data_IF_981936284123
#
_entry.id   IF_981936284123
#
_cell.length_a   1.000
_cell.length_b   1.000
_cell.length_c   1.000
_cell.angle_alpha   90.00
_cell.angle_beta   90.00
_cell.angle_gamma   90.00
#
_symmetry.space_group_name_H-M   'P 1'
#
loop_
_entity.id
_entity.type
_entity.pdbx_description
1 polymer ?
#
# COMPACT_ATOMS: atom_id res chain seq x y z
N UNK A 1 59.30 10.98 78.45
CA UNK A 1 58.21 10.72 77.75
C UNK A 1 58.39 10.23 76.34
N UNK A 2 58.66 9.22 76.39
CA UNK A 2 57.76 8.19 75.98
C UNK A 2 57.25 8.64 74.49
N UNK A 3 57.42 7.83 73.05
CA UNK A 3 56.77 6.25 73.01
C UNK A 3 58.01 5.81 71.62
N UNK A 4 57.57 4.82 71.14
CA UNK A 4 57.88 4.19 70.17
C UNK A 4 57.45 4.19 69.47
N UNK A 5 57.62 3.97 67.70
CA UNK A 5 57.21 2.76 66.63
C UNK A 5 57.59 3.02 65.43
N UNK A 6 57.86 2.32 64.71
CA UNK A 6 57.62 0.85 64.43
C UNK A 6 56.48 0.64 62.77
N UNK A 7 57.81 0.51 62.21
CA UNK A 7 57.77 0.76 60.79
C UNK A 7 56.44 -1.07 60.25
N UNK A 8 55.45 -0.58 60.32
CA UNK A 8 54.41 -1.92 59.80
C UNK A 8 53.98 -1.34 58.24
N UNK A 9 54.47 -2.14 57.38
CA UNK A 9 54.12 -2.04 55.95
C UNK A 9 52.77 -2.79 56.02
N UNK A 10 51.99 -1.93 55.32
CA UNK A 10 50.27 -2.14 54.59
C UNK A 10 50.00 -2.39 53.41
N UNK A 11 49.86 -3.50 52.81
CA UNK A 11 49.82 -4.11 51.26
C UNK A 11 48.43 -3.68 51.05
N UNK A 12 48.87 -2.84 49.79
CA UNK A 12 47.62 -2.50 49.00
C UNK A 12 46.34 -3.73 48.69
N UNK A 13 45.21 -3.59 48.97
CA UNK A 13 44.17 -4.70 48.48
C UNK A 13 43.18 -3.41 48.01
N UNK A 14 43.55 -2.84 46.60
CA UNK A 14 42.76 -2.22 45.86
C UNK A 14 41.10 -3.16 45.28
N UNK A 15 40.31 -3.69 46.05
CA UNK A 15 39.11 -4.26 45.50
C UNK A 15 38.74 -3.23 44.47
N UNK A 16 38.30 -4.02 42.95
CA UNK A 16 37.79 -4.03 41.57
C UNK A 16 36.66 -3.67 42.21
N UNK A 17 35.87 -3.17 42.32
CA UNK A 17 34.06 -2.54 42.33
C UNK A 17 34.17 -3.24 40.94
N UNK A 18 33.49 -4.13 40.64
CA UNK A 18 32.77 -4.41 39.48
C UNK A 18 31.88 -3.75 39.48
N UNK A 19 31.60 -2.90 38.76
CA UNK A 19 30.29 -2.38 38.77
C UNK A 19 29.33 -2.85 37.59
N UNK A 20 28.85 -3.95 37.86
CA UNK A 20 27.70 -4.56 37.40
C UNK A 20 26.58 -3.84 36.63
N UNK A 21 26.79 -3.52 35.19
CA UNK A 21 26.53 -2.62 34.18
C UNK A 21 24.95 -3.50 34.48
N UNK A 22 23.98 -3.05 35.47
CA UNK A 22 22.22 -3.36 35.48
C UNK A 22 22.29 -2.40 34.04
N UNK A 23 22.10 -3.59 33.09
CA UNK A 23 21.33 -3.47 31.91
C UNK A 23 19.67 -3.33 32.03
N UNK A 24 19.38 -2.05 32.61
CA UNK A 24 17.89 -1.97 32.72
C UNK A 24 17.52 -2.27 30.92
N UNK A 25 17.03 -3.62 31.14
CA UNK A 25 15.86 -4.34 30.05
C UNK A 25 15.14 -2.62 29.95
N UNK A 26 14.98 -1.75 29.24
CA UNK A 26 14.09 -1.10 29.14
C UNK A 26 12.87 -1.78 28.17
N UNK A 27 11.65 -2.61 28.69
CA UNK A 27 11.11 -3.32 28.74
C UNK A 27 9.99 -2.06 28.13
N UNK A 28 9.92 -1.49 26.94
CA UNK A 28 9.25 -0.82 25.89
C UNK A 28 8.10 -1.93 26.00
N UNK A 29 7.01 -2.35 26.20
CA UNK A 29 6.45 -3.34 26.21
C UNK A 29 6.36 -2.89 23.94
N UNK A 30 6.93 -3.79 23.02
CA UNK A 30 6.55 -3.58 21.86
C UNK A 30 5.31 -3.86 21.42
N UNK A 31 4.19 -3.52 22.21
CA UNK A 31 2.75 -3.44 21.96
C UNK A 31 2.25 -3.13 20.37
N UNK A 32 2.98 -3.40 19.93
CA UNK A 32 2.26 -3.17 18.21
C UNK A 32 1.11 -3.82 18.61
N UNK A 33 -0.10 -2.90 18.25
CA UNK A 33 -1.47 -3.63 18.39
C UNK A 33 -1.37 -3.40 17.02
N UNK A 34 -1.51 -5.22 16.68
CA UNK A 34 -1.48 -5.29 15.22
C UNK A 34 -2.91 -4.97 14.56
N UNK A 35 -2.75 -4.28 13.65
CA UNK A 35 -3.93 -3.65 12.50
C UNK A 35 -4.71 -5.17 12.38
N UNK A 36 -5.63 -5.14 12.10
CA UNK A 36 -6.94 -6.36 12.00
C UNK A 36 -6.88 -6.58 10.61
N UNK A 37 -5.56 -6.67 9.84
CA UNK A 37 -5.37 -7.31 8.82
C UNK A 37 -6.60 -7.96 8.38
N UNK A 38 -7.38 -7.17 7.96
CA UNK A 38 -8.27 -8.45 7.54
C UNK A 38 -8.27 -9.51 6.20
N UNK A 39 -8.24 -10.78 6.26
CA UNK A 39 -8.19 -11.44 4.90
C UNK A 39 -9.51 -11.32 4.50
N UNK A 40 -9.24 -11.02 3.58
CA UNK A 40 -10.67 -11.38 1.87
C UNK A 40 -11.02 -12.39 1.69
N UNK A 41 -12.16 -13.59 1.98
CA UNK A 41 -12.46 -14.34 1.20
C UNK A 41 -13.40 -14.44 0.44
N UNK A 42 -13.91 -13.02 0.16
CA UNK A 42 -14.51 -13.02 -1.46
C UNK A 42 -14.95 -11.62 -1.13
N UNK A 43 -15.85 -11.11 -2.50
CA UNK A 43 -16.52 -10.18 -2.41
C UNK A 43 -15.49 -8.46 -2.82
N UNK A 44 -14.63 -8.66 -2.79
CA UNK A 44 -13.37 -7.57 -3.77
C UNK A 44 -12.66 -8.04 -5.28
N UNK A 45 -13.94 -9.00 -6.29
CA UNK A 45 -13.50 -9.42 -7.04
C UNK A 45 -13.19 -8.42 -8.60
N UNK A 46 -13.31 -7.16 -8.04
CA UNK A 46 -12.42 -6.05 -8.95
C UNK A 46 -10.78 -5.91 -8.54
N UNK A 47 -9.95 -6.49 -7.39
CA UNK A 47 -8.90 -6.08 -7.42
C UNK A 47 -8.15 -7.30 -8.29
N UNK A 48 -7.17 -6.50 -9.02
CA UNK A 48 -6.35 -7.06 -10.34
C UNK A 48 -4.99 -7.58 -9.82
N UNK A 49 -4.51 -8.69 -9.80
CA UNK A 49 -3.19 -9.26 -9.92
C UNK A 49 -2.41 -8.68 -11.25
N UNK A 50 -1.40 -8.03 -11.50
CA UNK A 50 -0.65 -7.80 -12.56
C UNK A 50 0.49 -8.76 -13.32
N UNK A 51 1.00 -9.63 -14.05
CA UNK A 51 1.79 -10.71 -13.72
C UNK A 51 2.43 -10.61 -15.90
N UNK A 52 3.46 -11.13 -15.48
CA UNK A 52 4.35 -11.35 -16.84
C UNK A 52 3.74 -12.92 -17.53
N UNK A 53 3.47 -13.58 -16.76
CA UNK A 53 2.97 -15.04 -17.39
C UNK A 53 1.37 -15.48 -17.08
N UNK A 54 0.67 -16.12 -17.72
CA UNK A 54 -0.97 -16.51 -17.61
C UNK A 54 -0.68 -16.99 -15.86
N UNK A 55 0.34 -18.05 -15.24
CA UNK A 55 0.15 -19.00 -13.85
C UNK A 55 0.99 -18.01 -13.21
N UNK A 56 1.99 -16.96 -13.83
CA UNK A 56 2.90 -16.16 -12.81
C UNK A 56 2.80 -15.51 -11.47
N UNK A 57 3.40 -15.30 -10.91
CA UNK A 57 3.00 -14.74 -9.52
C UNK A 57 3.12 -12.57 -9.90
N UNK A 58 1.93 -11.99 -8.83
CA UNK A 58 1.61 -10.51 -9.44
C UNK A 58 2.90 -9.93 -9.29
N UNK A 59 3.62 -8.46 -9.92
CA UNK A 59 4.24 -7.64 -9.41
C UNK A 59 3.76 -6.63 -9.46
N UNK A 60 2.51 -6.13 -9.82
CA UNK A 60 1.43 -5.28 -9.00
C UNK A 60 0.05 -6.03 -9.21
N UNK A 61 -0.48 -4.39 -8.46
CA UNK A 61 -1.54 -4.71 -7.96
C UNK A 61 -2.33 -3.81 -9.13
N UNK A 62 -3.82 -3.90 -8.86
CA UNK A 62 -4.37 -3.07 -9.93
C UNK A 62 -6.11 -3.32 -10.23
N UNK A 63 -6.98 -2.27 -10.40
CA UNK A 63 -8.60 -2.68 -9.81
C UNK A 63 -9.49 -2.25 -11.44
N UNK A 64 -10.17 -3.17 -11.61
CA UNK A 64 -11.38 -3.38 -12.89
C UNK A 64 -12.33 -1.81 -12.29
N UNK A 65 -11.82 -1.49 -13.44
CA UNK A 65 -12.43 0.30 -13.72
C UNK A 65 -13.74 -0.10 -15.09
N UNK A 66 -13.10 -1.06 -15.86
CA UNK A 66 -14.42 -0.82 -17.15
C UNK A 66 -14.08 -2.24 -17.62
N UNK A 67 -15.36 -2.99 -18.83
CA UNK A 67 -15.12 -4.29 -18.63
C UNK A 67 -13.90 -4.91 -19.68
N UNK A 68 -13.49 -3.88 -20.41
CA UNK A 68 -11.86 -4.53 -20.94
C UNK A 68 -11.08 -3.21 -20.15
N UNK A 69 -10.76 -3.31 -18.95
CA UNK A 69 -9.87 -1.54 -18.37
C UNK A 69 -9.66 -1.87 -16.91
N UNK A 70 -8.33 -2.39 -16.62
CA UNK A 70 -7.99 -2.57 -15.30
C UNK A 70 -7.05 -1.28 -15.28
N UNK A 71 -7.28 -0.48 -14.29
CA UNK A 71 -6.56 0.96 -13.83
C UNK A 71 -5.27 0.36 -12.63
N UNK A 72 -4.01 0.92 -13.10
CA UNK A 72 -3.04 0.28 -11.82
C UNK A 72 -2.38 2.21 -12.29
N UNK A 73 -0.66 1.38 -11.55
CA UNK A 73 0.34 3.21 -11.58
C UNK A 73 1.02 3.09 -12.71
N UNK A 74 1.76 3.89 -13.36
CA UNK A 74 2.63 4.28 -14.53
C UNK A 74 4.12 3.48 -14.02
N UNK A 75 4.65 3.07 -12.86
CA UNK A 75 6.02 2.41 -12.68
C UNK A 75 5.80 0.62 -12.44
N UNK A 76 4.60 0.24 -12.82
CA UNK A 76 4.48 -1.07 -13.13
C UNK A 76 5.09 -1.25 -14.54
N UNK A 77 5.05 -0.79 -15.25
CA UNK A 77 5.49 -0.60 -16.73
C UNK A 77 6.78 -1.05 -17.09
N UNK A 78 7.46 -1.11 -16.08
CA UNK A 78 8.86 -1.32 -16.13
C UNK A 78 9.02 -2.91 -15.61
N UNK A 79 8.09 -3.73 -15.50
CA UNK A 79 7.94 -5.12 -15.49
C UNK A 79 6.90 -5.47 -17.09
N UNK A 80 7.79 -6.66 -17.23
CA UNK A 80 6.78 -7.16 -18.92
C UNK A 80 5.32 -7.25 -18.13
N UNK A 81 4.08 -6.44 -18.30
CA UNK A 81 3.00 -6.66 -18.07
C UNK A 81 2.70 -7.10 -19.62
N UNK A 82 1.67 -8.91 -18.87
CA UNK A 82 1.69 -9.63 -20.27
C UNK A 82 -0.15 -9.51 -19.70
N UNK A 83 -0.11 -10.42 -18.53
CA UNK A 83 -1.99 -10.66 -17.67
C UNK A 83 -2.08 -10.19 -16.50
N UNK A 84 -3.22 -10.00 -16.70
CA UNK A 84 -3.84 -9.78 -15.19
C UNK A 84 -4.73 -11.03 -14.90
N UNK A 85 -5.25 -11.37 -13.25
CA UNK A 85 -5.56 -12.15 -12.11
C UNK A 85 -7.16 -11.09 -12.05
N UNK A 86 -7.96 -11.68 -11.79
CA UNK A 86 -9.75 -11.35 -11.84
C UNK A 86 -9.86 -12.04 -10.77
N UNK A 87 -10.78 -12.07 -9.73
CA UNK A 87 -11.97 -12.45 -9.23
C UNK A 87 -11.10 -13.52 -7.83
N UNK A 88 -10.16 -13.44 -8.04
CA UNK A 88 -9.62 -14.23 -6.80
C UNK A 88 -9.06 -13.79 -6.03
N UNK A 89 -9.09 -14.84 -4.54
CA UNK A 89 -8.19 -14.14 -3.25
C UNK A 89 -6.86 -14.37 -3.32
N UNK A 90 -6.73 -15.35 -4.38
CA UNK A 90 -5.48 -16.20 -3.87
C UNK A 90 -4.77 -15.22 -4.86
N UNK A 91 -3.07 -14.90 -4.10
CA UNK A 91 -2.01 -14.43 -4.72
C UNK A 91 -1.98 -14.60 -6.06
N UNK A 92 -1.47 -15.93 -6.04
CA UNK A 92 -2.09 -17.05 -8.12
C UNK A 92 -2.77 -16.30 -8.52
N UNK A 93 -4.49 -16.56 -8.24
CA UNK A 93 -5.35 -16.91 -8.53
C UNK A 93 -5.66 -17.67 -10.18
N UNK A 94 -4.71 -18.81 -9.89
CA UNK A 94 -4.50 -19.43 -11.01
C UNK A 94 -5.55 -20.15 -11.62
N UNK A 95 -6.24 -20.83 -10.10
CA UNK A 95 -7.36 -21.75 -10.05
C UNK A 95 -8.99 -21.43 -10.22
N UNK A 96 -9.01 -20.21 -9.71
CA UNK A 96 -10.32 -19.55 -9.32
C UNK A 96 -11.11 -18.19 -10.02
N UNK A 97 -9.20 -17.40 -10.62
CA UNK A 97 -9.77 -16.08 -11.16
C UNK A 97 -9.72 -16.17 -12.97
N UNK A 98 -10.16 -14.77 -13.64
CA UNK A 98 -9.92 -14.79 -14.89
C UNK A 98 -8.78 -14.52 -15.01
N UNK A 99 -8.08 -15.57 -16.28
CA UNK A 99 -6.47 -14.77 -17.08
C UNK A 99 -6.68 -14.72 -18.35
N UNK A 100 -6.84 -12.87 -18.07
CA UNK A 100 -6.86 -12.24 -19.40
C UNK A 100 -5.79 -11.64 -19.69
N UNK A 101 -5.35 -11.56 -21.11
CA UNK A 101 -3.81 -11.08 -21.68
C UNK A 101 -4.10 -9.10 -21.74
N UNK A 102 -3.27 -8.58 -21.23
CA UNK A 102 -3.16 -7.27 -21.37
C UNK A 102 -2.45 -7.17 -23.41
N UNK A 103 -3.29 -6.23 -23.97
CA UNK A 103 -3.35 -5.79 -25.07
C UNK A 103 -2.86 -4.76 -25.82
N UNK A 104 -3.06 -3.92 -24.44
CA UNK A 104 -2.50 -2.18 -24.76
C UNK A 104 -2.23 -1.75 -23.35
N UNK A 105 -1.56 -0.25 -23.36
CA UNK A 105 -1.60 0.39 -22.26
C UNK A 105 -1.20 1.41 -22.51
N UNK A 106 -2.17 2.30 -21.51
CA UNK A 106 -2.31 3.87 -21.37
C UNK A 106 -1.77 4.57 -20.59
N UNK A 107 -0.61 5.24 -20.70
CA UNK A 107 -0.43 6.01 -19.66
C UNK A 107 -0.93 7.16 -19.58
N UNK A 108 -1.31 7.92 -18.66
CA UNK A 108 -1.70 9.15 -18.13
C UNK A 108 -0.82 10.41 -18.83
N UNK A 109 -1.18 11.04 -19.54
CA UNK A 109 -0.58 12.25 -20.36
C UNK A 109 0.51 12.66 -19.84
N UNK A 110 -0.24 13.60 -18.55
CA UNK A 110 0.86 14.34 -17.80
C UNK A 110 1.51 14.13 -16.43
N UNK A 111 2.00 12.54 -16.74
CA UNK A 111 2.21 12.01 -15.74
C UNK A 111 4.15 12.50 -15.55
N UNK A 112 4.37 12.53 -14.11
CA UNK A 112 5.56 13.06 -13.89
C UNK A 112 5.91 12.15 -12.85
N UNK A 113 6.39 10.46 -13.09
CA UNK A 113 6.50 9.41 -12.08
C UNK A 113 5.47 9.61 -10.53
N UNK A 114 5.82 10.98 -9.57
CA UNK A 114 4.66 11.25 -8.80
C UNK A 114 3.20 11.98 -8.99
N UNK A 115 3.15 12.91 -10.07
CA UNK A 115 2.11 13.00 -10.60
C UNK A 115 1.10 12.52 -11.15
N UNK A 116 0.21 12.56 -11.11
CA UNK A 116 -1.28 11.46 -12.28
C UNK A 116 -0.22 10.18 -12.04
N UNK A 117 -0.15 9.32 -11.38
CA UNK A 117 0.41 8.04 -11.58
C UNK A 117 0.04 7.06 -11.90
N UNK A 118 -0.70 7.01 -12.89
CA UNK A 118 -1.91 6.04 -13.51
C UNK A 118 -1.82 5.57 -15.14
N UNK A 119 -2.09 4.20 -14.93
CA UNK A 119 -1.79 3.08 -16.18
C UNK A 119 -2.73 2.94 -16.37
N UNK A 120 -3.79 2.80 -17.50
CA UNK A 120 -4.76 1.80 -17.75
C UNK A 120 -4.54 0.98 -18.88
N UNK A 121 -4.66 -0.23 -18.61
CA UNK A 121 -4.72 -1.53 -19.04
C UNK A 121 -6.01 -1.73 -20.00
N UNK A 122 -5.70 -1.96 -21.24
CA UNK A 122 -6.76 -3.04 -22.09
C UNK A 122 -6.33 -4.24 -22.44
N UNK A 123 -7.46 -5.22 -21.53
CA UNK A 123 -7.54 -6.43 -21.73
C UNK A 123 -8.32 -7.23 -22.84
N UNK A 124 -7.86 -7.84 -23.83
CA UNK A 124 -8.31 -9.25 -24.60
C UNK A 124 -9.58 -9.31 -24.95
N UNK A 125 -10.14 -9.74 -23.55
CA UNK A 125 -11.14 -10.44 -23.49
C UNK A 125 -12.05 -9.55 -22.54
N UNK A 126 -13.30 -9.04 -22.26
CA UNK A 126 -14.39 -8.42 -21.76
C UNK A 126 -14.04 -9.77 -20.53
N UNK A 127 -14.18 -9.19 -19.65
CA UNK A 127 -14.39 -9.71 -17.99
C UNK A 127 -15.55 -9.56 -17.40
N UNK A 128 -15.75 -10.47 -16.52
CA UNK A 128 -17.26 -10.98 -15.95
C UNK A 128 -17.40 -9.96 -14.73
N UNK A 129 -16.33 -9.63 -14.22
CA UNK A 129 -15.76 -8.63 -12.77
C UNK A 129 -16.70 -7.68 -13.01
N UNK A 130 -17.67 -7.20 -12.23
CA UNK A 130 -17.97 -5.60 -11.91
C UNK A 130 -16.68 -4.60 -11.80
N UNK A 131 -17.10 -3.50 -12.31
CA UNK A 131 -16.13 -2.23 -12.25
C UNK A 131 -16.43 -1.87 -10.95
N UNK A 132 -15.45 -1.26 -10.50
CA UNK A 132 -15.60 -0.71 -8.88
C UNK A 132 -16.30 0.66 -9.58
N UNK A 133 -17.23 1.10 -8.23
CA UNK A 133 -17.37 2.71 -8.50
C UNK A 133 -16.18 3.59 -8.89
N UNK A 134 -15.95 4.57 -9.15
CA UNK A 134 -14.75 5.43 -9.41
C UNK A 134 -15.09 7.13 -8.70
N UNK A 135 -14.39 7.36 -7.52
CA UNK A 135 -15.09 8.63 -7.05
C UNK A 135 -14.42 9.70 -8.45
N UNK A 136 -15.33 10.93 -7.84
CA UNK A 136 -16.04 11.88 -9.02
C UNK A 136 -14.69 12.78 -9.08
N UNK A 137 -14.92 13.84 -9.84
CA UNK A 137 -14.11 15.06 -10.08
C UNK A 137 -14.38 16.20 -8.65
N UNK A 138 -15.76 15.83 -8.41
CA UNK A 138 -15.62 16.45 -7.03
C UNK A 138 -15.60 15.54 -6.04
N UNK A 139 -14.23 15.05 -5.76
CA UNK A 139 -14.09 14.02 -4.31
C UNK A 139 -15.20 14.03 -3.22
N UNK A 140 -15.29 12.73 -3.11
CA UNK A 140 -16.20 12.75 -1.53
C UNK A 140 -14.96 12.71 -0.59
N UNK A 141 -13.70 12.77 -0.85
CA UNK A 141 -12.75 12.22 0.18
C UNK A 141 -12.60 13.85 1.28
N UNK A 142 -12.80 13.27 2.30
CA UNK A 142 -12.18 14.50 2.92
C UNK A 142 -11.03 14.07 4.21
N UNK A 143 -10.71 14.83 4.86
CA UNK A 143 -9.38 14.48 5.83
C UNK A 143 -9.90 13.94 6.80
N UNK A 144 -9.55 12.86 7.62
CA UNK A 144 -9.78 12.28 8.82
C UNK A 144 -10.75 10.85 8.47
N UNK A 145 -11.44 10.69 7.18
CA UNK A 145 -11.95 9.37 6.54
C UNK A 145 -11.22 8.18 6.80
N UNK A 146 -11.88 7.17 6.99
CA UNK A 146 -11.33 5.95 6.84
C UNK A 146 -11.17 5.28 5.64
N UNK A 147 -10.45 4.66 5.15
CA UNK A 147 -10.26 4.16 3.80
C UNK A 147 -9.45 2.84 4.06
N UNK A 148 -9.90 1.77 3.47
CA UNK A 148 -9.22 0.26 3.27
C UNK A 148 -7.87 0.41 2.13
N UNK A 149 -6.86 0.07 2.18
CA UNK A 149 -6.23 -0.39 1.04
C UNK A 149 -6.16 -1.90 1.14
N UNK A 150 -6.57 -2.22 -0.44
CA UNK A 150 -6.19 -3.79 -0.93
C UNK A 150 -5.32 -4.42 -1.50
N UNK A 151 -4.77 -5.05 -1.11
CA UNK A 151 -3.78 -6.31 -2.08
C UNK A 151 -3.12 -7.35 -1.21
N UNK A 152 -2.11 -8.05 -1.96
CA UNK A 152 -1.80 -9.44 -1.42
C UNK A 152 -0.73 -9.40 -0.64
N UNK A 153 0.20 -8.04 -1.16
CA UNK A 153 1.98 -8.06 -0.37
C UNK A 153 1.79 -7.21 0.93
N UNK A 154 3.15 -7.51 1.57
CA UNK A 154 3.13 -6.81 2.54
C UNK A 154 3.00 -5.31 3.00
N UNK A 155 1.51 -4.67 3.32
CA UNK A 155 0.85 -3.76 3.54
C UNK A 155 1.51 -3.22 5.19
N UNK A 156 2.08 -4.67 6.15
CA UNK A 156 2.46 -3.91 7.41
C UNK A 156 3.70 -4.27 7.60
N UNK A 157 4.68 -3.60 6.86
CA UNK A 157 5.99 -3.97 6.95
C UNK A 157 6.59 -5.43 7.76
N UNK A 158 5.42 -5.99 7.67
CA UNK A 158 5.97 -8.11 8.58
C UNK A 158 6.11 -8.83 7.51
N UNK A 159 6.95 -8.29 6.26
CA UNK A 159 7.83 -9.27 5.11
C UNK A 159 6.86 -10.32 4.80
N UNK A 160 5.45 -10.74 5.05
CA UNK A 160 4.67 -11.99 4.65
C UNK A 160 4.10 -11.33 3.48
N UNK A 161 4.57 -11.85 2.15
CA UNK A 161 3.26 -11.96 0.73
C UNK A 161 2.35 -12.89 1.34
N UNK A 162 1.04 -12.67 1.37
CA UNK A 162 -0.23 -13.08 1.92
C UNK A 162 -0.59 -13.73 0.67
N UNK A 163 -1.09 -15.47 0.99
CA UNK A 163 -1.65 -15.98 0.26
C UNK A 163 -2.93 -16.07 -0.79
N UNK A 164 -3.38 -14.40 0.68
CA UNK A 164 -4.54 -14.21 0.13
C UNK A 164 -4.46 -12.83 0.17
N UNK A 165 -5.63 -12.39 -0.55
CA UNK A 165 -6.38 -10.60 -0.73
C UNK A 165 -6.42 -10.39 0.89
N UNK A 166 -5.50 -8.97 1.24
CA UNK A 166 -5.85 -8.23 2.37
C UNK A 166 -6.42 -7.01 2.48
N UNK A 167 -7.09 -6.34 3.31
CA UNK A 167 -7.50 -5.52 3.90
C UNK A 167 -6.89 -4.22 5.01
N UNK A 168 -6.14 -3.21 4.81
CA UNK A 168 -5.35 -2.25 5.95
C UNK A 168 -6.77 -1.36 5.91
N UNK A 169 -7.02 -1.11 7.27
CA UNK A 169 -7.70 0.34 6.92
C UNK A 169 -6.25 1.41 7.38
N UNK A 170 -6.44 2.51 7.29
CA UNK A 170 -5.79 4.15 7.06
C UNK A 170 -6.76 5.11 7.52
N UNK A 171 -6.23 6.14 7.90
CA UNK A 171 -6.53 7.34 8.19
C UNK A 171 -6.04 8.72 7.06
N UNK A 172 -6.65 8.71 6.56
CA UNK A 172 -6.74 9.80 5.26
C UNK A 172 -6.63 11.03 5.83
N UNK A 173 -5.38 12.04 5.36
CA UNK A 173 -5.04 13.06 5.72
C UNK A 173 -4.77 13.92 4.80
N UNK A 174 -4.97 15.38 5.00
CA UNK A 174 -4.59 16.51 3.98
C UNK A 174 -3.79 16.53 3.42
N UNK A 175 -3.45 17.16 2.10
CA UNK A 175 -2.54 17.57 1.48
C UNK A 175 -1.35 18.41 1.97
N UNK A 176 -1.63 19.62 3.18
CA UNK A 176 -1.08 20.12 3.78
C UNK A 176 -0.61 19.60 4.95
N UNK A 177 -1.12 18.71 5.39
CA UNK A 177 -0.42 17.77 6.75
C UNK A 177 0.61 16.84 5.82
N UNK A 178 0.09 16.00 4.66
CA UNK A 178 1.37 15.11 4.16
C UNK A 178 2.14 15.90 3.28
N UNK A 179 2.17 17.43 3.06
CA UNK A 179 3.47 18.25 2.49
C UNK A 179 4.23 18.51 3.39
N UNK A 180 4.31 18.47 4.60
CA UNK A 180 5.40 18.63 5.90
C UNK A 180 6.13 17.56 5.88
N UNK A 181 6.18 16.51 5.33
CA UNK A 181 7.30 15.45 5.03
C UNK A 181 7.13 14.77 3.50
N UNK A 182 6.68 14.75 2.68
CA UNK A 182 6.41 14.54 1.22
C UNK A 182 6.17 15.53 0.02
N UNK A 183 6.45 15.35 -0.86
CA UNK A 183 6.53 16.14 -1.74
C UNK A 183 4.88 15.99 -2.68
N UNK A 184 4.14 16.52 -2.50
CA UNK A 184 2.54 16.30 -2.99
C UNK A 184 2.21 17.40 -3.11
N UNK A 185 0.77 17.10 -4.11
CA UNK A 185 -0.09 17.86 -4.76
C UNK A 185 -1.68 17.47 -5.24
N UNK A 186 -2.38 18.17 -5.47
CA UNK A 186 -3.69 18.03 -5.58
C UNK A 186 -3.76 17.10 -6.31
N UNK A 187 -2.93 15.89 -7.15
CA UNK A 187 -3.30 14.71 -7.61
C UNK A 187 -2.63 13.40 -7.07
N UNK A 188 -2.19 13.63 -5.83
CA UNK A 188 -2.34 12.65 -4.64
C UNK A 188 -2.79 12.60 -3.39
N UNK A 189 -3.50 11.91 -3.09
CA UNK A 189 -4.06 11.83 -1.64
C UNK A 189 -2.96 11.22 -1.07
N UNK A 190 -3.38 11.40 0.86
CA UNK A 190 -2.25 11.01 2.05
C UNK A 190 -2.81 10.25 2.62
N UNK A 191 -2.09 8.84 3.15
CA UNK A 191 -2.96 8.43 4.81
C UNK A 191 -2.32 8.16 5.92
N UNK A 192 -1.86 8.26 6.98
CA UNK A 192 -1.66 7.81 7.80
C UNK A 192 -1.97 6.16 8.28
N UNK A 193 -1.07 5.49 8.64
CA UNK A 193 -1.65 4.38 9.72
C UNK A 193 -2.45 4.90 10.79
N UNK A 194 -3.43 3.84 11.04
CA UNK A 194 -4.30 4.07 12.91
C UNK A 194 -3.28 3.38 13.55
N UNK A 195 -3.75 4.05 14.61
CA UNK A 195 -2.42 3.65 15.96
C UNK A 195 -0.88 3.36 15.65
N UNK A 196 -0.56 2.08 16.59
CA UNK A 196 1.00 2.13 16.50
C UNK A 196 1.74 1.46 15.12
N UNK A 197 0.87 1.39 14.08
CA UNK A 197 1.23 0.55 12.55
C UNK A 197 1.90 1.02 11.62
N UNK A 198 2.43 0.29 11.45
CA UNK A 198 3.66 0.45 10.21
C UNK A 198 2.94 -0.17 8.95
N UNK A 199 3.37 0.86 8.00
CA UNK A 199 3.01 1.19 6.48
C UNK A 199 3.83 0.27 5.85
N UNK A 200 3.46 -0.29 5.01
CA UNK A 200 4.53 -0.31 3.87
C UNK A 200 3.73 -0.64 2.85
N UNK A 201 4.13 0.05 0.88
CA UNK A 201 3.47 0.10 -0.16
C UNK A 201 3.48 -1.85 -0.73
N UNK A 202 3.25 -2.52 0.02
CA UNK A 202 2.39 -3.52 -0.45
C UNK A 202 1.47 -3.21 -1.63
N UNK A 203 1.51 -4.07 -2.89
CA UNK A 203 0.58 -3.63 -3.75
C UNK A 203 0.75 -2.24 -4.63
N UNK A 204 2.08 -2.26 -5.68
CA UNK A 204 2.02 -1.19 -6.30
C UNK A 204 0.85 -1.42 -6.81
N UNK A 205 -0.01 -0.04 -6.95
CA UNK A 205 -1.27 -0.20 -8.11
C UNK A 205 -2.50 -0.46 -7.64
N UNK A 206 -2.56 -0.96 -6.74
CA UNK A 206 -3.14 -1.55 -5.35
C UNK A 206 -4.18 -0.53 -4.89
N UNK A 207 -5.56 -0.75 -5.02
CA UNK A 207 -7.16 0.05 -4.30
C UNK A 207 -7.07 0.80 -3.37
N UNK A 208 -6.79 1.83 -3.19
CA UNK A 208 -7.53 2.46 -2.07
C UNK A 208 -9.26 3.09 -2.12
N UNK A 209 -9.69 2.40 -1.25
CA UNK A 209 -10.96 2.42 -1.23
C UNK A 209 -11.76 2.95 -0.29
N UNK A 210 -12.65 4.19 -0.45
CA UNK A 210 -14.11 4.43 0.77
C UNK A 210 -14.98 3.48 0.78
N UNK A 211 -15.74 2.76 1.95
CA UNK A 211 -16.59 2.10 1.87
C UNK A 211 -17.95 3.33 2.21
N UNK A 212 -18.64 3.25 1.37
CA UNK A 212 -20.41 3.56 1.39
C UNK A 212 -21.00 2.72 1.59
N UNK A 213 -22.15 3.14 2.01
CA UNK A 213 -23.43 2.02 2.60
C UNK A 213 -23.52 1.09 1.59
N UNK A 214 -23.51 0.60 0.38
CA UNK A 214 -24.48 0.26 -0.38
C UNK A 214 -22.97 -0.77 -1.32
N UNK A 215 -21.94 0.67 -1.67
CA UNK A 215 -21.00 0.29 -2.28
C UNK A 215 -19.15 0.63 -2.42
N UNK A 216 -18.00 0.35 -2.73
CA UNK A 216 -16.96 0.57 -2.55
C UNK A 216 -16.68 1.34 -3.73
N UNK A 217 -15.94 2.37 -3.37
CA UNK A 217 -15.63 3.94 -4.30
C UNK A 217 -14.15 3.93 -4.13
N UNK A 218 -13.41 3.60 -5.26
CA UNK A 218 -11.91 3.53 -6.02
C UNK A 218 -11.91 5.40 -5.90
N UNK A 219 -11.20 5.39 -4.88
CA UNK A 219 -10.74 6.90 -4.26
C UNK A 219 -8.81 7.29 -4.33
N UNK A 220 -8.24 6.16 -4.70
CA UNK A 220 -6.96 6.05 -5.38
C UNK A 220 -6.00 4.83 -5.43
N UNK A 221 -5.08 4.69 -6.02
CA UNK A 221 -4.42 3.75 -6.26
C UNK A 221 -2.89 3.87 -5.76
N UNK A 222 -2.06 2.82 -4.78
CA UNK A 222 -1.07 2.86 -4.20
C UNK A 222 -0.05 3.18 -5.29
N UNK A 223 0.79 4.38 -5.13
CA UNK A 223 1.74 4.84 -6.05
C UNK A 223 3.07 5.08 -4.98
N UNK A 224 3.05 5.38 -3.80
CA UNK A 224 4.28 5.05 -2.80
C UNK A 224 4.48 5.43 -1.52
N UNK A 225 5.49 5.78 -1.11
CA UNK A 225 5.57 6.04 0.51
C UNK A 225 6.74 6.38 1.16
N UNK A 226 6.82 6.90 2.11
CA UNK A 226 8.25 7.08 2.87
C UNK A 226 8.33 6.81 4.10
N UNK A 227 8.62 5.78 5.11
CA UNK A 227 9.09 5.01 6.29
C UNK A 227 8.37 4.14 6.24
N UNK A 228 8.43 3.06 5.02
CA UNK A 228 7.92 1.63 4.95
C UNK A 228 8.26 1.11 6.12
N UNK A 229 7.29 0.97 7.12
CA UNK A 229 7.67 -0.07 8.31
C UNK A 229 7.72 1.30 9.22
N UNK A 230 7.73 2.37 9.36
CA UNK A 230 7.61 3.31 10.31
C UNK A 230 6.06 3.44 10.86
N UNK A 231 6.20 3.34 12.38
CA UNK A 231 4.76 3.55 13.13
C UNK A 231 4.25 4.96 12.90
N UNK A 232 3.19 5.34 12.34
CA UNK A 232 2.40 6.49 11.95
C UNK A 232 2.91 6.72 10.50
N UNK A 233 3.71 6.00 9.87
CA UNK A 233 4.42 6.35 8.37
C UNK A 233 3.05 6.72 7.30
N UNK A 234 3.49 8.01 6.66
CA UNK A 234 2.98 8.65 5.68
C UNK A 234 2.79 7.09 4.23
N UNK A 235 1.58 7.20 3.77
CA UNK A 235 1.42 6.75 2.20
C UNK A 235 0.86 7.69 1.82
N UNK A 236 1.50 7.54 -0.09
CA UNK A 236 0.87 8.35 -0.76
C UNK A 236 0.26 7.12 -1.88
N UNK A 237 -0.90 7.95 -2.08
CA UNK A 237 -1.69 7.21 -3.79
C UNK A 237 -1.86 8.39 -4.82
N UNK A 238 -2.15 7.65 -5.78
CA UNK A 238 -2.46 8.87 -6.98
C UNK A 238 -4.02 9.09 -6.93
N UNK A 239 -4.34 10.06 -7.13
CA UNK A 239 -6.02 10.77 -6.44
C UNK A 239 -6.53 10.36 -7.89
N UNK A 240 -7.55 9.64 -7.68
CA UNK A 240 -8.32 9.17 -8.50
C UNK A 240 -9.94 10.40 -9.06
N UNK A 241 -10.01 11.18 -8.51
CA UNK A 241 -10.36 12.39 -8.91
C UNK A 241 -10.13 13.23 -9.54
N UNK A 242 -8.49 13.70 -9.21
CA UNK A 242 -8.14 14.70 -10.66
C UNK A 242 -7.97 13.98 -12.00
N UNK A 243 -8.05 12.55 -12.01
CA UNK A 243 -7.65 12.11 -13.42
C UNK A 243 -9.24 11.90 -13.89
N UNK A 244 -10.32 11.85 -13.28
CA UNK A 244 -11.45 11.24 -13.19
C UNK A 244 -12.11 11.58 -14.89
N UNK A 245 -12.02 12.83 -15.82
CA UNK A 245 -12.07 13.59 -16.71
C UNK A 245 -11.61 12.39 -17.88
N UNK A 246 -10.13 12.23 -17.96
CA UNK A 246 -9.08 11.43 -18.58
C UNK A 246 -9.80 9.88 -18.53
N UNK A 247 -10.17 9.24 -17.45
CA UNK A 247 -10.38 8.07 -17.09
C UNK A 247 -11.88 7.93 -17.91
N UNK A 248 -12.97 8.62 -17.89
CA UNK A 248 -13.74 8.67 -18.32
C UNK A 248 -13.81 9.02 -19.73
N UNK A 249 -12.80 9.58 -20.50
CA UNK A 249 -12.62 9.70 -22.32
C UNK A 249 -12.88 8.84 -22.39
N UNK A 250 -11.26 7.99 -22.15
CA UNK A 250 -10.91 6.35 -22.29
C UNK A 250 -12.48 5.29 -22.45
N UNK A 251 -13.32 5.26 -21.32
CA UNK A 251 -13.77 4.67 -20.89
C UNK A 251 -15.23 4.78 -21.72
N UNK A 252 -15.03 5.65 -22.69
CA UNK A 252 -16.51 6.19 -23.43
C UNK A 252 -16.04 5.69 -24.90
N UNK A 253 -14.74 5.93 -25.34
CA UNK A 253 -14.46 6.07 -26.50
C UNK A 253 -13.98 4.50 -27.57
N UNK A 254 -14.98 3.17 -26.89
CA UNK A 254 -14.69 1.85 -26.97
C UNK A 254 -15.99 1.55 -28.30
N UNK A 255 -15.56 2.13 -29.60
CA UNK A 255 -15.90 1.63 -30.90
C UNK A 255 -16.27 -0.09 -30.47
N UNK A 256 -17.23 -0.57 -30.66
CA UNK A 256 -17.70 -2.14 -31.06
C UNK A 256 -17.05 -2.22 -32.71
N UNK A 257 -15.97 -3.08 -32.40
CA UNK A 257 -15.76 -3.75 -33.94
C UNK A 257 -16.34 -5.23 -33.60
N UNK A 258 -17.85 -5.00 -33.98
CA UNK A 258 -18.88 -6.01 -34.32
C UNK A 258 -18.24 -6.58 -35.43
#
# INVERSE_FOLDING_TARGET
>A
MKFFSGLVAVIAAIALISVSAQLGSSSHPSDLISVPVTEIKSGLGYVAGIRSTKNGVNFCAGVVIGPWHVLTRTSCIRNNIRWVSLGSDSYTGDKDGEQIKVVAFLVHPNNTDYRNDFLILELELKTTIEPIKLDQAKSIVTPGMIAARLGWNDTTAEAVQSRYLHSVEVQLVSNDECSKELTVDETNLCSRGISATKSCTGDKGGALIVKQKKYDVLVGIVSGNKGCGVIGGMSVYARVAAVRPWIDSILKTYCVYT
#
